data_IF_101830845624
#
_entry.id   IF_101830845624
#
_cell.length_a   1.000
_cell.length_b   1.000
_cell.length_c   1.000
_cell.angle_alpha   90.00
_cell.angle_beta   90.00
_cell.angle_gamma   90.00
#
_symmetry.space_group_name_H-M   'P 1'
#
loop_
_entity.id
_entity.type
_entity.pdbx_description
1 polymer ?
#
# COMPACT_ATOMS: atom_id res chain seq x y z
N UNK A 1 41.77 -13.58 68.44
CA UNK A 1 40.73 -12.82 67.78
C UNK A 1 41.03 -12.64 66.49
N UNK A 2 40.33 -13.36 65.28
CA UNK A 2 41.11 -12.56 63.93
C UNK A 2 39.66 -12.28 63.10
N UNK A 3 39.86 -11.15 62.82
CA UNK A 3 38.18 -10.60 62.37
C UNK A 3 38.62 -10.95 60.68
N UNK A 4 37.62 -11.99 59.86
CA UNK A 4 37.40 -12.09 58.37
C UNK A 4 36.81 -10.31 57.92
N UNK A 5 37.03 -9.85 57.24
CA UNK A 5 36.89 -8.92 56.11
C UNK A 5 36.58 -9.90 55.39
N UNK A 6 35.04 -9.61 55.23
CA UNK A 6 34.21 -10.60 53.86
C UNK A 6 34.22 -9.05 52.98
N UNK A 7 34.98 -9.16 51.60
CA UNK A 7 35.32 -8.35 50.57
C UNK A 7 33.89 -8.93 49.66
N UNK A 8 32.17 -8.36 49.69
CA UNK A 8 31.44 -8.33 48.94
C UNK A 8 32.20 -7.75 47.21
N UNK A 9 31.55 -8.46 46.13
CA UNK A 9 32.36 -7.97 45.17
C UNK A 9 30.87 -7.78 44.64
N UNK A 10 30.57 -6.74 44.67
CA UNK A 10 29.62 -6.30 43.59
C UNK A 10 29.65 -5.97 41.93
N UNK A 11 29.18 -7.26 41.54
CA UNK A 11 28.97 -7.08 39.62
C UNK A 11 28.29 -6.24 39.45
N UNK A 12 28.47 -5.41 39.03
CA UNK A 12 27.70 -4.16 38.60
C UNK A 12 27.90 -4.56 37.09
N UNK A 13 26.65 -5.07 36.61
CA UNK A 13 26.27 -5.68 35.40
C UNK A 13 25.97 -4.20 34.43
N UNK A 14 26.99 -3.87 33.84
CA UNK A 14 26.83 -2.72 32.74
C UNK A 14 25.77 -3.27 31.59
N UNK A 15 24.81 -2.70 31.69
CA UNK A 15 24.16 -3.08 30.80
C UNK A 15 24.37 -2.01 29.44
N UNK A 16 25.53 -2.29 28.86
CA UNK A 16 25.89 -1.22 27.63
C UNK A 16 24.71 -0.56 27.05
N UNK A 17 24.40 0.36 26.99
CA UNK A 17 23.16 0.66 26.05
C UNK A 17 23.77 0.88 24.71
N UNK A 18 23.08 0.29 23.72
CA UNK A 18 24.13 -0.07 22.08
C UNK A 18 23.95 1.74 21.98
N UNK A 19 24.88 1.90 21.35
CA UNK A 19 24.73 3.31 20.08
C UNK A 19 23.11 3.52 19.25
N UNK A 20 22.64 4.54 18.96
CA UNK A 20 21.61 4.64 18.25
C UNK A 20 22.36 4.28 16.56
N UNK A 21 23.30 4.14 16.12
CA UNK A 21 23.68 3.80 15.27
C UNK A 21 24.52 2.14 14.63
N UNK A 22 24.58 1.62 16.26
CA UNK A 22 24.63 -0.11 16.28
C UNK A 22 23.39 -0.75 16.36
N UNK A 23 22.08 -0.04 17.11
CA UNK A 23 20.94 -0.36 16.53
C UNK A 23 20.85 -0.53 15.19
N UNK A 24 20.75 0.39 14.61
CA UNK A 24 20.46 0.74 13.00
C UNK A 24 21.02 -0.20 12.46
N UNK A 25 22.13 -0.29 12.41
CA UNK A 25 22.90 -1.62 11.75
C UNK A 25 22.17 -3.06 11.98
N UNK A 26 22.39 -3.01 13.45
CA UNK A 26 21.78 -4.28 13.91
C UNK A 26 20.15 -4.69 13.18
N UNK A 27 18.92 -3.57 13.31
CA UNK A 27 18.01 -3.42 12.47
C UNK A 27 18.14 -4.06 11.30
N UNK A 28 19.04 -3.45 10.27
CA UNK A 28 18.98 -3.66 8.93
C UNK A 28 19.94 -4.91 8.40
N UNK A 29 20.14 -5.70 9.46
CA UNK A 29 21.11 -6.72 9.26
C UNK A 29 20.41 -7.80 9.20
N UNK A 30 19.42 -7.68 10.61
CA UNK A 30 17.91 -8.48 10.64
C UNK A 30 16.91 -8.73 9.43
N UNK A 31 16.89 -7.98 8.48
CA UNK A 31 16.16 -7.42 7.62
C UNK A 31 16.68 -8.54 6.58
N UNK A 32 15.89 -9.55 5.93
CA UNK A 32 17.08 -10.66 5.02
C UNK A 32 15.26 -11.66 4.41
N UNK A 33 15.91 -11.97 3.15
CA UNK A 33 14.71 -12.70 2.67
C UNK A 33 14.90 -14.03 2.62
N UNK A 34 14.60 -14.86 3.22
CA UNK A 34 15.34 -16.53 3.60
C UNK A 34 15.34 -17.23 2.38
N UNK A 35 13.88 -17.03 1.29
CA UNK A 35 13.96 -17.64 0.05
C UNK A 35 13.67 -16.97 -1.75
N UNK A 36 14.76 -16.09 -1.60
CA UNK A 36 14.89 -15.30 -2.71
C UNK A 36 13.84 -15.91 -4.11
N UNK A 37 14.54 -17.13 -3.62
CA UNK A 37 13.50 -17.45 -5.63
C UNK A 37 12.41 -17.86 -5.75
N UNK A 38 11.61 -17.83 -4.41
CA UNK A 38 10.08 -18.15 -4.18
C UNK A 38 9.79 -16.78 -3.99
N UNK A 39 10.21 -15.89 -3.85
CA UNK A 39 9.80 -14.35 -3.94
C UNK A 39 10.00 -13.97 -5.55
N UNK A 40 11.00 -14.33 -6.29
CA UNK A 40 11.13 -13.99 -7.57
C UNK A 40 10.23 -15.00 -8.50
N UNK A 41 9.77 -16.05 -8.03
CA UNK A 41 9.04 -16.65 -9.08
C UNK A 41 7.04 -16.09 -8.72
N UNK A 42 6.78 -15.21 -7.80
CA UNK A 42 5.76 -14.87 -7.44
C UNK A 42 6.00 -13.66 -8.56
N UNK A 43 6.84 -12.38 -8.33
CA UNK A 43 7.23 -11.28 -8.86
C UNK A 43 7.46 -11.60 -10.77
N UNK A 44 7.04 -12.83 -10.91
CA UNK A 44 7.00 -13.12 -12.83
C UNK A 44 6.01 -13.00 -12.96
N UNK A 45 5.08 -13.30 -12.02
CA UNK A 45 3.10 -13.30 -12.27
C UNK A 45 3.32 -11.89 -12.64
N UNK A 46 3.90 -10.58 -11.68
CA UNK A 46 3.30 -9.37 -12.34
C UNK A 46 3.71 -9.07 -13.51
N UNK A 47 2.66 -8.90 -14.49
CA UNK A 47 3.56 -8.63 -15.52
C UNK A 47 3.06 -7.19 -16.16
N UNK A 48 3.71 -6.96 -17.38
CA UNK A 48 3.43 -5.38 -18.08
C UNK A 48 1.83 -5.61 -18.60
N UNK A 49 1.80 -6.30 -19.74
CA UNK A 49 0.16 -6.86 -20.00
C UNK A 49 -0.60 -7.35 -19.34
N UNK A 50 -0.86 -7.59 -18.05
CA UNK A 50 -2.02 -7.95 -17.50
C UNK A 50 -2.55 -6.53 -16.66
N UNK A 51 -1.28 -5.51 -16.33
CA UNK A 51 -1.26 -4.67 -15.56
C UNK A 51 -1.78 -3.38 -16.69
N UNK A 52 -1.58 -3.33 -18.01
CA UNK A 52 -2.42 -2.54 -19.37
C UNK A 52 -3.27 -3.25 -19.11
N UNK A 53 -4.04 -4.41 -19.32
CA UNK A 53 -5.72 -4.50 -19.42
C UNK A 53 -6.44 -4.00 -18.45
N UNK A 54 -5.65 -4.43 -17.14
CA UNK A 54 -6.57 -3.81 -16.07
C UNK A 54 -6.59 -2.02 -15.63
N UNK A 55 -5.51 -1.36 -15.92
CA UNK A 55 -5.67 0.12 -16.45
C UNK A 55 -6.38 0.37 -17.10
N UNK A 56 -6.77 -0.19 -18.68
CA UNK A 56 -7.28 0.26 -19.59
C UNK A 56 -8.60 -0.42 -19.22
N UNK A 57 -9.16 -1.21 -18.55
CA UNK A 57 -10.91 -1.22 -17.81
C UNK A 57 -10.45 -0.23 -16.63
N UNK A 58 -10.02 -0.09 -15.82
CA UNK A 58 -10.55 0.82 -14.97
C UNK A 58 -10.78 1.81 -15.03
N UNK A 59 -10.12 2.52 -15.82
CA UNK A 59 -9.77 3.90 -16.78
C UNK A 59 -10.88 4.21 -17.63
N UNK A 60 -11.73 3.05 -18.39
CA UNK A 60 -12.45 2.78 -19.00
C UNK A 60 -13.57 3.91 -19.29
N UNK A 61 -14.09 4.63 -20.29
CA UNK A 61 -14.81 5.50 -20.29
C UNK A 61 -16.41 5.50 -20.06
N UNK A 62 -16.66 3.59 -20.00
CA UNK A 62 -17.69 3.40 -19.63
C UNK A 62 -18.51 3.44 -18.05
N UNK A 63 -17.55 3.72 -17.07
CA UNK A 63 -17.14 4.28 -15.80
C UNK A 63 -17.31 5.77 -15.84
N UNK A 64 -17.54 6.51 -16.76
CA UNK A 64 -17.71 7.67 -16.72
C UNK A 64 -16.79 8.17 -15.46
N UNK A 65 -15.38 7.77 -15.18
CA UNK A 65 -15.05 8.79 -14.94
C UNK A 65 -14.76 8.42 -13.47
N UNK A 66 -15.67 7.66 -13.04
CA UNK A 66 -15.81 6.49 -11.41
C UNK A 66 -15.88 7.89 -9.87
N UNK A 67 -16.66 8.69 -10.79
CA UNK A 67 -17.09 9.82 -9.40
C UNK A 67 -17.31 9.21 -8.18
N UNK A 68 -17.04 9.65 -6.52
CA UNK A 68 -18.05 9.12 -5.77
C UNK A 68 -19.06 8.99 -5.54
N UNK A 69 -20.54 7.46 -5.13
CA UNK A 69 -21.45 8.10 -5.50
C UNK A 69 -22.10 7.52 -6.08
N UNK A 70 -21.50 7.94 -7.79
CA UNK A 70 -22.08 7.99 -9.06
C UNK A 70 -22.02 6.32 -9.70
N UNK A 71 -22.96 6.28 -11.00
CA UNK A 71 -22.93 5.42 -11.36
C UNK A 71 -21.74 4.58 -11.98
N UNK A 72 -21.09 5.24 -12.08
CA UNK A 72 -19.74 5.09 -13.07
C UNK A 72 -18.91 4.06 -11.89
N UNK A 73 -18.72 4.71 -10.45
CA UNK A 73 -18.08 4.12 -9.30
C UNK A 73 -18.91 3.01 -8.53
N UNK A 74 -19.95 2.68 -9.05
CA UNK A 74 -20.56 1.71 -8.50
C UNK A 74 -20.43 0.81 -9.35
N UNK A 75 -20.50 0.78 -11.26
CA UNK A 75 -20.02 0.51 -11.86
C UNK A 75 -18.47 -0.65 -11.27
N UNK A 76 -17.37 0.81 -11.62
CA UNK A 76 -16.09 -0.12 -10.84
C UNK A 76 -16.02 -1.06 -9.59
N UNK A 77 -17.12 -0.78 -8.71
CA UNK A 77 -17.29 -1.31 -7.39
C UNK A 77 -17.72 -2.77 -7.80
N UNK A 78 -18.47 -3.10 -8.85
CA UNK A 78 -18.97 -4.40 -9.01
C UNK A 78 -18.41 -4.98 -9.65
N UNK A 79 -17.15 -4.42 -10.87
CA UNK A 79 -16.31 -4.82 -11.22
C UNK A 79 -14.68 -5.54 -10.67
N UNK A 80 -14.79 -5.02 -9.39
CA UNK A 80 -13.21 -5.38 -8.59
C UNK A 80 -14.23 -6.59 -7.56
N UNK A 81 -15.16 -6.73 -7.07
CA UNK A 81 -15.89 -7.19 -6.47
C UNK A 81 -16.11 -8.83 -7.76
N UNK A 82 -16.40 -8.41 -8.71
CA UNK A 82 -16.44 -9.95 -9.72
C UNK A 82 -14.95 -10.21 -10.27
N UNK A 83 -14.04 -9.48 -9.94
CA UNK A 83 -12.40 -9.88 -10.22
C UNK A 83 -11.98 -10.75 -9.18
N UNK A 84 -12.12 -10.32 -7.77
CA UNK A 84 -12.24 -10.86 -6.87
C UNK A 84 -12.93 -12.41 -6.60
N UNK A 85 -14.15 -12.08 -6.90
CA UNK A 85 -15.04 -13.49 -6.89
C UNK A 85 -14.59 -14.76 -7.98
N UNK A 86 -13.98 -14.13 -8.99
CA UNK A 86 -13.69 -14.87 -9.92
C UNK A 86 -12.13 -15.46 -9.62
N UNK A 87 -11.41 -14.81 -9.11
CA UNK A 87 -10.20 -15.63 -8.64
C UNK A 87 -10.39 -16.27 -7.25
N UNK A 88 -11.46 -16.74 -6.89
CA UNK A 88 -11.94 -17.08 -5.11
C UNK A 88 -11.04 -16.75 -4.30
N UNK A 89 -10.72 -15.18 -3.89
CA UNK A 89 -10.68 -14.42 -3.22
C UNK A 89 -11.57 -14.08 -2.27
N UNK A 90 -11.70 -14.55 -1.00
CA UNK A 90 -12.87 -13.92 0.01
C UNK A 90 -13.06 -12.91 0.36
N UNK A 91 -14.50 -12.50 0.10
CA UNK A 91 -14.69 -11.05 1.10
C UNK A 91 -14.53 -11.71 2.74
N UNK A 92 -14.39 -10.43 3.80
CA UNK A 92 -14.68 -11.08 5.65
C UNK A 92 -16.31 -11.27 5.48
N UNK A 93 -16.06 -12.27 6.45
CA UNK A 93 -17.47 -12.70 6.51
C UNK A 93 -18.25 -11.86 7.53
N UNK A 94 -18.30 -10.66 7.98
CA UNK A 94 -19.36 -9.87 7.89
C UNK A 94 -19.79 -9.37 6.94
N UNK A 95 -18.64 -9.27 5.79
CA UNK A 95 -19.23 -8.04 4.56
C UNK A 95 -19.36 -9.14 3.51
N UNK A 96 -20.24 -10.31 3.23
CA UNK A 96 -20.46 -11.16 1.88
C UNK A 96 -21.00 -10.84 0.43
N UNK A 97 -20.61 -9.76 0.50
CA UNK A 97 -21.09 -8.65 -0.53
C UNK A 97 -19.58 -7.90 -1.38
N UNK A 98 -18.56 -8.19 -0.29
CA UNK A 98 -16.91 -7.25 -0.65
C UNK A 98 -17.28 -5.34 -0.31
N UNK A 99 -18.59 -5.40 0.84
CA UNK A 99 -18.67 -4.07 0.44
C UNK A 99 -18.69 -3.70 1.57
N UNK A 100 -17.99 -2.39 2.43
CA UNK A 100 -18.39 -1.69 2.74
C UNK A 100 -19.27 -0.37 2.50
N UNK A 101 -20.41 -0.14 3.38
CA UNK A 101 -21.17 0.67 2.48
C UNK A 101 -20.56 2.39 3.45
N UNK A 102 -20.09 3.24 2.55
CA UNK A 102 -20.02 4.61 3.14
C UNK A 102 -21.00 5.60 3.76
N UNK A 103 -21.77 5.49 4.02
CA UNK A 103 -23.16 6.58 4.32
C UNK A 103 -23.33 8.01 3.97
N UNK A 104 -24.03 8.08 3.18
CA UNK A 104 -24.16 9.44 2.42
C UNK A 104 -23.93 10.79 3.69
N UNK A 105 -24.60 10.44 5.02
CA UNK A 105 -23.94 11.73 6.26
C UNK A 105 -22.37 11.91 6.25
N UNK A 106 -21.69 11.03 5.54
CA UNK A 106 -20.21 11.08 6.03
C UNK A 106 -19.59 11.96 4.81
N UNK A 107 -19.88 11.63 3.78
CA UNK A 107 -19.81 12.50 2.48
C UNK A 107 -20.31 13.72 2.22
N UNK A 108 -19.68 14.25 1.35
CA UNK A 108 -20.36 15.75 0.88
C UNK A 108 -21.17 15.96 0.37
N UNK A 109 -22.50 16.92 0.63
CA UNK A 109 -23.68 16.97 0.60
C UNK A 109 -24.28 16.46 -0.68
N UNK A 110 -23.79 16.84 -1.90
CA UNK A 110 -23.97 16.67 -3.16
C UNK A 110 -23.66 15.49 -3.69
N UNK A 111 -23.33 14.60 -2.78
CA UNK A 111 -22.66 13.45 -3.28
C UNK A 111 -23.66 12.36 -2.66
N UNK A 112 -23.87 11.32 -3.36
CA UNK A 112 -24.22 10.15 -2.63
C UNK A 112 -23.95 9.17 -2.11
N UNK A 113 -24.50 7.85 -1.32
CA UNK A 113 -23.99 6.94 -0.78
C UNK A 113 -22.76 5.91 -1.46
N UNK A 114 -21.53 5.70 -1.19
CA UNK A 114 -21.23 4.97 -1.69
C UNK A 114 -19.98 3.69 -0.66
N UNK A 115 -19.09 2.94 -1.33
CA UNK A 115 -18.54 1.94 -0.79
C UNK A 115 -16.96 1.89 -1.01
N UNK A 116 -16.58 1.25 0.15
CA UNK A 116 -15.25 0.48 -0.02
C UNK A 116 -15.23 -0.74 -0.28
N UNK A 117 -14.54 -1.33 -1.38
CA UNK A 117 -14.28 -2.41 -1.70
C UNK A 117 -13.77 -4.01 -0.90
N UNK A 118 -13.79 -4.41 -0.30
CA UNK A 118 -12.57 -5.48 0.58
C UNK A 118 -12.61 -6.76 0.13
N UNK A 119 -11.58 -7.30 0.16
CA UNK A 119 -11.11 -8.24 -0.17
C UNK A 119 -10.19 -9.05 0.63
N UNK A 120 -9.68 -10.71 1.22
CA UNK A 120 -8.44 -10.37 1.74
C UNK A 120 -8.22 -12.19 1.63
N UNK A 121 -7.23 -12.43 1.78
CA UNK A 121 -6.20 -13.94 1.49
C UNK A 121 -5.72 -14.30 3.31
N UNK A 122 -6.72 -15.33 4.24
CA UNK A 122 -6.13 -15.40 5.27
C UNK A 122 -5.00 -16.28 5.34
N UNK A 123 -4.04 -15.75 6.47
CA UNK A 123 -2.80 -15.88 6.55
C UNK A 123 -3.27 -17.55 7.48
N UNK A 124 -1.76 -18.29 6.67
CA UNK A 124 -2.04 -19.61 7.35
C UNK A 124 -0.78 -19.70 8.72
N UNK A 125 -0.53 -18.91 9.62
CA UNK A 125 0.19 -19.00 10.73
C UNK A 125 -0.53 -17.76 11.59
N UNK A 126 -0.93 -16.99 11.63
CA UNK A 126 -0.87 -15.31 11.78
C UNK A 126 -2.15 -15.10 11.49
N UNK A 127 -3.72 -15.55 11.20
CA UNK A 127 -4.47 -15.31 10.57
C UNK A 127 -5.15 -13.76 11.38
N UNK A 128 -4.97 -13.87 12.11
CA UNK A 128 -5.52 -12.15 13.29
C UNK A 128 -4.16 -11.16 13.21
N UNK A 129 -3.65 -11.10 12.18
CA UNK A 129 -2.77 -9.94 12.14
C UNK A 129 -2.55 -9.67 10.90
N UNK A 130 -3.26 -8.29 10.55
CA UNK A 130 -3.40 -8.11 8.71
C UNK A 130 -2.71 -6.97 7.89
N UNK A 131 -2.48 -7.23 6.97
CA UNK A 131 -1.42 -6.40 6.47
C UNK A 131 -2.12 -6.01 5.05
N UNK A 132 -2.73 -4.72 5.16
CA UNK A 132 -3.41 -3.77 3.76
C UNK A 132 -2.79 -3.49 3.13
N UNK A 133 -3.61 -3.72 1.70
CA UNK A 133 -2.84 -2.95 0.68
C UNK A 133 -4.15 -2.46 0.14
N UNK A 134 -3.63 -0.78 -0.35
CA UNK A 134 -4.59 -0.16 -0.31
C UNK A 134 -4.37 0.97 -1.67
N UNK A 135 -5.76 1.16 -2.38
CA UNK A 135 -6.07 1.89 -3.58
C UNK A 135 -7.22 2.94 -2.98
N UNK A 136 -7.14 4.30 -4.10
CA UNK A 136 -8.75 4.39 -4.36
C UNK A 136 -9.03 4.00 -5.64
N UNK A 137 -10.62 4.23 -5.81
CA UNK A 137 -11.30 3.59 -6.87
C UNK A 137 -12.34 4.61 -7.65
N UNK A 138 -12.21 5.56 -6.58
CA UNK A 138 -12.88 6.73 -7.73
C UNK A 138 -12.00 7.53 -8.28
N UNK A 139 -12.71 8.73 -8.65
CA UNK A 139 -11.94 9.67 -9.85
C UNK A 139 -12.93 10.70 -9.61
N UNK A 140 -12.20 12.28 -10.59
CA UNK A 140 -13.16 13.21 -10.80
C UNK A 140 -14.48 13.13 -11.48
N UNK A 141 -14.81 12.20 -12.07
CA UNK A 141 -16.16 11.83 -12.88
C UNK A 141 -16.09 12.68 -13.91
N UNK A 142 -17.43 13.04 -14.52
CA UNK A 142 -17.77 14.04 -15.94
C UNK A 142 -17.80 15.15 -15.19
N UNK A 143 -17.10 16.56 -15.61
CA UNK A 143 -16.91 17.86 -15.30
C UNK A 143 -16.98 18.37 -16.71
N UNK A 144 -18.43 19.30 -16.97
CA UNK A 144 -18.39 19.82 -18.36
C UNK A 144 -18.94 19.11 -18.85
N UNK A 145 -19.60 18.09 -18.75
CA UNK A 145 -19.78 16.89 -19.87
C UNK A 145 -18.00 16.28 -20.57
N UNK A 146 -16.89 16.30 -19.80
CA UNK A 146 -16.03 15.85 -20.46
C UNK A 146 -15.66 14.52 -19.36
N UNK A 147 -15.41 13.49 -19.75
CA UNK A 147 -14.99 12.18 -19.02
C UNK A 147 -13.54 12.69 -18.78
N UNK A 148 -13.22 12.61 -17.01
CA UNK A 148 -11.58 12.39 -16.30
C UNK A 148 -11.20 10.76 -16.29
N UNK A 149 -10.30 10.24 -17.20
CA UNK A 149 -10.49 8.39 -17.03
C UNK A 149 -9.71 8.44 -15.94
N UNK A 150 -8.46 9.09 -15.27
CA UNK A 150 -7.81 8.79 -14.22
C UNK A 150 -7.30 7.10 -14.27
N UNK A 151 -6.28 7.51 -15.16
CA UNK A 151 -5.35 6.16 -15.84
C UNK A 151 -4.18 5.76 -14.81
N UNK A 152 -3.68 7.34 -14.63
CA UNK A 152 -2.45 6.82 -13.20
C UNK A 152 -3.61 7.45 -11.91
N UNK A 153 -4.02 8.14 -11.92
CA UNK A 153 -5.06 8.51 -10.52
C UNK A 153 -6.69 7.91 -10.71
N UNK A 154 -6.41 6.50 -10.01
CA UNK A 154 -5.83 5.87 -9.34
C UNK A 154 -6.25 4.45 -10.43
N UNK A 155 -5.89 4.49 -11.32
CA UNK A 155 -5.93 3.56 -12.60
C UNK A 155 -4.70 2.22 -12.07
N UNK A 156 -3.91 3.25 -11.85
CA UNK A 156 -2.60 2.77 -11.86
C UNK A 156 -2.60 2.20 -10.59
N UNK A 157 -2.55 2.41 -9.30
CA UNK A 157 -2.56 1.85 -8.19
C UNK A 157 -3.85 0.34 -7.95
N UNK A 158 -4.81 0.81 -8.19
CA UNK A 158 -6.03 -0.24 -8.78
C UNK A 158 -5.48 -1.61 -9.27
N UNK A 159 -5.11 -1.65 -10.87
CA UNK A 159 -4.39 -2.44 -11.07
C UNK A 159 -3.12 -3.25 -10.66
N UNK A 160 -2.31 -2.47 -9.81
CA UNK A 160 -1.23 -2.81 -8.92
C UNK A 160 -1.79 -3.93 -8.14
N UNK A 161 -2.85 -3.47 -7.21
CA UNK A 161 -3.49 -4.40 -5.95
C UNK A 161 -4.18 -5.48 -7.00
N UNK A 162 -4.65 -5.22 -8.15
CA UNK A 162 -5.18 -6.75 -8.49
C UNK A 162 -4.01 -7.88 -8.74
N UNK A 163 -2.92 -7.44 -9.36
CA UNK A 163 -2.13 -8.12 -9.99
C UNK A 163 -0.75 -8.47 -8.57
N UNK A 164 -1.06 -7.89 -7.33
CA UNK A 164 -0.45 -8.33 -6.12
C UNK A 164 -1.16 -9.83 -5.43
N UNK A 165 -3.35 -9.13 -5.88
CA UNK A 165 -3.89 -10.42 -5.35
C UNK A 165 -3.53 -11.77 -5.81
N UNK A 166 -3.33 -11.75 -7.26
CA UNK A 166 -2.96 -13.15 -7.71
C UNK A 166 -1.96 -13.60 -7.51
N UNK A 167 -0.76 -12.54 -7.49
CA UNK A 167 0.21 -13.19 -7.09
C UNK A 167 0.12 -13.81 -5.58
N UNK A 168 -0.12 -13.48 -4.51
CA UNK A 168 -0.57 -13.93 -3.46
C UNK A 168 -1.43 -15.23 -3.46
N UNK A 169 -2.38 -15.06 -4.09
CA UNK A 169 -3.15 -15.85 -4.57
C UNK A 169 -2.79 -17.53 -4.95
N UNK A 170 -1.89 -16.87 -5.55
CA UNK A 170 -1.15 -18.18 -6.75
C UNK A 170 0.19 -18.66 -5.47
N UNK A 171 0.54 -18.02 -4.96
CA UNK A 171 1.61 -18.50 -3.59
C UNK A 171 0.58 -19.14 -3.08
N UNK A 172 -0.22 -19.08 -2.25
CA UNK A 172 -1.22 -20.01 -1.66
C UNK A 172 -1.49 -21.07 -2.03
N UNK A 173 -1.92 -20.91 -2.96
CA UNK A 173 -2.35 -22.32 -4.23
C UNK A 173 -1.11 -23.35 -3.87
N UNK A 174 0.13 -22.70 -4.32
CA UNK A 174 1.67 -23.39 -4.35
C UNK A 174 2.04 -24.18 -3.09
N UNK A 175 1.27 -23.58 -1.64
CA UNK A 175 1.77 -24.20 -0.77
C UNK A 175 2.67 -23.04 0.06
N UNK A 176 3.15 -21.77 -0.71
CA UNK A 176 3.80 -20.53 -0.16
C UNK A 176 3.10 -19.50 0.25
N UNK A 177 1.71 -19.32 0.49
CA UNK A 177 0.59 -18.37 0.71
C UNK A 177 1.38 -17.59 2.38
N UNK A 178 0.70 -16.59 2.55
CA UNK A 178 0.86 -15.42 3.50
C UNK A 178 0.64 -16.12 4.90
N UNK A 179 1.74 -16.10 5.56
CA UNK A 179 1.69 -16.06 7.07
C UNK A 179 0.66 -15.24 7.69
N UNK A 180 0.80 -14.52 7.39
CA UNK A 180 -0.25 -13.50 8.05
C UNK A 180 -1.37 -12.68 6.63
N UNK A 181 -2.69 -12.60 7.10
CA UNK A 181 -3.81 -12.33 6.20
C UNK A 181 -3.07 -11.02 5.75
N UNK A 182 -3.75 -10.85 4.19
CA UNK A 182 -3.77 -10.01 3.60
C UNK A 182 -5.00 -8.99 2.94
N UNK A 183 -5.45 -8.16 3.20
CA UNK A 183 -6.64 -7.40 2.91
C UNK A 183 -6.31 -6.22 1.64
N UNK A 184 -6.58 -6.59 0.63
CA UNK A 184 -6.70 -5.96 -0.22
C UNK A 184 -8.24 -4.93 -0.64
N UNK A 185 -7.91 -3.39 -0.27
CA UNK A 185 -9.00 -2.51 0.18
C UNK A 185 -8.84 -1.38 -0.63
N UNK A 186 -10.04 -1.49 -1.49
CA UNK A 186 -10.30 0.23 -2.55
C UNK A 186 -11.08 0.72 -2.17
N UNK A 187 -10.62 1.60 -1.66
CA UNK A 187 -11.70 3.12 -1.11
C UNK A 187 -12.30 3.75 -1.79
N UNK A 188 -13.25 4.44 -1.30
CA UNK A 188 -14.07 5.75 -2.02
C UNK A 188 -13.28 6.63 -1.19
N UNK A 189 -14.42 8.12 -2.06
CA UNK A 189 -14.20 9.59 -1.88
C UNK A 189 -12.59 9.99 -1.46
N UNK A 190 -11.79 9.37 -1.85
CA UNK A 190 -10.59 9.78 -2.10
C UNK A 190 -10.44 11.74 -2.33
N UNK A 191 -10.85 11.44 -3.42
CA UNK A 191 -10.84 12.90 -4.18
C UNK A 191 -11.62 13.92 -3.86
N UNK A 192 -12.33 13.69 -2.69
CA UNK A 192 -13.66 14.47 -1.82
C UNK A 192 -12.99 14.70 -0.70
N UNK A 193 -12.02 13.65 -0.21
CA UNK A 193 -11.05 14.15 1.07
C UNK A 193 -11.25 13.09 1.93
N UNK A 194 -10.47 12.04 1.25
CA UNK A 194 -10.38 10.51 1.92
C UNK A 194 -11.55 10.00 2.86
N UNK A 195 -12.94 10.07 2.35
CA UNK A 195 -13.81 9.91 3.14
C UNK A 195 -13.95 7.94 3.40
N UNK A 196 -13.47 7.78 2.58
CA UNK A 196 -13.80 5.84 2.69
C UNK A 196 -12.84 5.13 3.47
N UNK A 197 -11.97 5.86 3.34
CA UNK A 197 -10.45 5.45 4.66
C UNK A 197 -10.58 5.41 5.34
N UNK A 198 -11.23 7.00 5.59
CA UNK A 198 -11.60 7.72 7.27
C UNK A 198 -12.25 6.93 7.90
N UNK A 199 -13.80 6.59 6.94
CA UNK A 199 -14.84 6.03 7.33
C UNK A 199 -14.54 4.34 7.81
N UNK A 200 -13.80 3.43 7.04
CA UNK A 200 -12.78 2.14 7.24
C UNK A 200 -12.23 2.18 8.04
N UNK A 201 -11.52 3.61 8.75
CA UNK A 201 -10.65 3.23 10.21
C UNK A 201 -11.07 3.95 11.62
N UNK A 202 -12.63 4.22 10.95
CA UNK A 202 -13.42 4.52 12.11
C UNK A 202 -14.32 3.63 12.79
N UNK A 203 -14.50 3.07 11.51
CA UNK A 203 -15.78 1.27 11.23
C UNK A 203 -15.13 0.39 11.37
N UNK A 204 -13.69 -0.13 11.45
CA UNK A 204 -12.59 -0.97 11.06
C UNK A 204 -13.75 -2.50 11.16
N UNK A 205 -13.68 -3.25 9.55
CA UNK A 205 -14.15 -4.35 9.66
C UNK A 205 -13.34 -5.79 10.49
N UNK A 206 -11.83 -5.38 10.15
CA UNK A 206 -10.55 -6.03 10.78
C UNK A 206 -10.30 -5.12 12.15
N UNK A 207 -9.99 -5.95 13.04
CA UNK A 207 -9.60 -4.62 14.45
C UNK A 207 -8.57 -3.96 14.12
N UNK A 208 -8.34 -2.82 14.15
CA UNK A 208 -7.01 -2.04 13.86
C UNK A 208 -6.08 -2.21 14.90
N UNK A 209 -5.63 -2.83 15.69
CA UNK A 209 -4.97 -3.18 16.63
C UNK A 209 -3.73 -4.50 16.53
N UNK A 210 -4.66 -5.02 15.96
CA UNK A 210 -4.09 -6.20 14.91
C UNK A 210 -3.77 -5.96 13.33
N UNK A 211 -3.53 -4.56 13.33
CA UNK A 211 -3.39 -4.40 11.82
C UNK A 211 -1.14 -4.27 11.92
N UNK A 212 -0.66 -4.74 10.97
CA UNK A 212 0.84 -4.75 10.75
C UNK A 212 1.31 -3.68 10.43
N UNK A 213 0.79 -3.22 8.93
CA UNK A 213 1.12 -2.20 8.35
C UNK A 213 0.08 -1.71 7.00
N UNK A 214 -0.19 -0.74 6.53
CA UNK A 214 -0.89 -0.01 5.38
C UNK A 214 0.14 0.40 3.85
N UNK A 215 0.04 -0.47 3.19
CA UNK A 215 1.25 0.11 1.79
C UNK A 215 -0.02 0.40 1.18
N UNK A 216 0.04 1.83 0.67
CA UNK A 216 -0.99 2.53 -0.02
C UNK A 216 -0.39 2.82 -1.20
N UNK A 217 -1.10 2.88 -2.53
CA UNK A 217 -0.39 2.69 -3.44
C UNK A 217 -1.95 3.90 -4.32
N UNK A 218 -0.77 5.30 -4.96
CA UNK A 218 -1.67 5.86 -5.50
C UNK A 218 -0.83 7.13 -6.36
N UNK A 219 -1.54 6.79 -8.02
CA UNK A 219 -0.45 7.18 -8.92
C UNK A 219 1.52 6.57 -8.91
N UNK A 220 1.04 5.33 -9.64
CA UNK A 220 2.53 4.90 -9.96
C UNK A 220 2.97 4.74 -10.46
N UNK A 221 2.19 4.87 -12.20
CA UNK A 221 2.35 5.19 -13.51
C UNK A 221 2.92 5.33 -14.36
N UNK A 222 3.18 6.75 -14.03
CA UNK A 222 4.02 7.77 -14.87
C UNK A 222 5.06 8.31 -14.18
N UNK A 223 5.94 9.38 -14.55
CA UNK A 223 6.86 10.07 -14.51
C UNK A 223 6.50 11.43 -13.99
N UNK A 224 6.75 12.11 -12.76
CA UNK A 224 6.66 13.71 -12.86
C UNK A 224 7.83 14.32 -13.57
N UNK A 225 7.66 15.68 -14.24
CA UNK A 225 8.46 16.65 -15.10
C UNK A 225 10.09 16.95 -14.05
N UNK A 226 9.93 16.59 -12.75
CA UNK A 226 11.19 16.50 -11.84
C UNK A 226 12.52 15.14 -12.82
N UNK A 227 11.84 14.44 -12.96
CA UNK A 227 12.54 13.18 -12.79
C UNK A 227 12.63 12.88 -14.62
N UNK A 228 11.88 13.57 -14.89
CA UNK A 228 11.77 13.57 -16.62
C UNK A 228 13.54 14.63 -17.16
N UNK A 229 13.26 15.73 -16.49
CA UNK A 229 14.10 16.77 -16.75
C UNK A 229 15.53 16.42 -16.23
N UNK A 230 15.50 15.54 -15.08
CA UNK A 230 16.91 15.02 -14.76
C UNK A 230 17.19 13.95 -15.13
N UNK A 231 16.55 13.21 -16.34
CA UNK A 231 16.71 11.72 -16.85
C UNK A 231 17.06 10.72 -16.21
N UNK A 232 16.04 10.40 -15.03
CA UNK A 232 15.81 9.28 -14.17
C UNK A 232 14.90 9.23 -14.09
N UNK A 233 13.88 8.01 -14.89
CA UNK A 233 12.74 7.52 -14.71
C UNK A 233 12.08 6.53 -13.93
N UNK A 234 13.60 5.71 -13.50
CA UNK A 234 13.63 4.71 -12.57
C UNK A 234 13.80 5.10 -11.53
N UNK A 235 12.40 5.52 -11.05
CA UNK A 235 12.40 6.13 -9.17
C UNK A 235 10.95 5.41 -9.15
N UNK A 236 10.47 5.86 -7.66
CA UNK A 236 9.37 5.76 -7.12
C UNK A 236 9.87 6.91 -5.63
N UNK A 237 8.72 7.28 -5.13
CA UNK A 237 8.52 8.22 -3.99
C UNK A 237 8.08 7.32 -3.16
N UNK A 238 8.65 7.25 -1.82
CA UNK A 238 8.17 6.18 -0.37
C UNK A 238 8.01 7.50 0.87
N UNK A 239 7.13 7.50 0.96
CA UNK A 239 6.10 8.49 1.89
C UNK A 239 5.91 7.92 3.20
N UNK A 240 6.25 8.70 4.00
CA UNK A 240 5.64 7.90 5.58
C UNK A 240 6.33 6.75 6.13
N UNK A 241 7.25 6.07 5.86
CA UNK A 241 7.64 4.72 5.95
C UNK A 241 8.30 4.78 7.05
N UNK A 242 8.92 5.77 7.62
CA UNK A 242 10.15 5.63 8.75
C UNK A 242 9.05 6.77 9.90
N UNK A 243 8.18 6.98 9.70
CA UNK A 243 7.12 8.09 10.01
C UNK A 243 6.93 7.35 12.00
N UNK A 244 6.28 6.25 11.74
CA UNK A 244 5.87 5.58 12.82
C UNK A 244 6.94 3.91 12.90
N UNK A 245 7.57 3.37 11.71
CA UNK A 245 7.92 2.78 12.19
C UNK A 245 9.70 2.86 11.01
N UNK A 246 10.66 2.73 11.64
CA UNK A 246 11.95 2.43 10.88
C UNK A 246 12.01 1.45 10.48
N UNK A 247 11.70 0.35 10.94
CA UNK A 247 11.90 -0.87 10.33
C UNK A 247 11.08 -1.00 9.01
N UNK A 248 9.92 -0.80 9.10
CA UNK A 248 8.97 -0.28 7.71
C UNK A 248 10.39 0.19 6.62
N UNK A 249 10.74 0.93 6.70
CA UNK A 249 11.80 2.03 5.88
C UNK A 249 12.91 1.22 5.23
N UNK A 250 13.43 0.44 6.69
CA UNK A 250 14.41 -0.57 6.03
C UNK A 250 13.84 -2.10 5.33
N UNK A 251 13.34 -2.52 5.37
CA UNK A 251 12.02 -3.53 4.71
C UNK A 251 12.13 -3.26 3.44
N UNK A 252 11.60 -1.75 2.98
CA UNK A 252 11.26 -1.24 1.71
C UNK A 252 12.84 -1.24 0.63
N UNK A 253 13.57 -0.96 1.51
CA UNK A 253 15.19 -0.63 1.28
C UNK A 253 15.75 -2.20 0.83
N UNK A 254 15.56 -2.71 1.40
CA UNK A 254 16.32 -4.60 1.23
C UNK A 254 15.26 -5.41 0.36
N UNK A 255 13.61 -4.85 0.14
CA UNK A 255 13.08 -4.97 -1.13
C UNK A 255 13.56 -4.89 -2.29
N UNK A 256 13.64 -3.67 -2.43
CA UNK A 256 14.45 -2.84 -3.72
C UNK A 256 16.02 -3.19 -3.92
N UNK A 257 16.74 -3.37 -3.02
CA UNK A 257 17.93 -3.86 -3.18
C UNK A 257 18.39 -5.27 -3.84
N UNK A 258 17.02 -6.44 -3.07
CA UNK A 258 16.90 -7.58 -3.50
C UNK A 258 16.63 -7.83 -4.56
N UNK A 259 15.49 -7.26 -5.53
CA UNK A 259 14.43 -7.91 -6.07
C UNK A 259 14.41 -6.44 -7.29
N UNK A 260 14.39 -5.54 -7.46
CA UNK A 260 13.68 -4.26 -8.39
C UNK A 260 14.89 -3.19 -8.49
N UNK A 261 15.39 -2.65 -7.63
CA UNK A 261 16.63 -1.58 -8.11
C UNK A 261 16.23 0.01 -8.64
N UNK A 262 15.02 0.06 -7.89
CA UNK A 262 14.36 1.84 -8.31
C UNK A 262 15.62 2.76 -7.24
N UNK A 263 15.24 3.70 -8.13
CA UNK A 263 15.68 4.85 -7.16
C UNK A 263 14.61 4.99 -6.02
N UNK A 264 14.90 4.94 -4.56
CA UNK A 264 13.61 5.01 -3.84
C UNK A 264 13.83 6.56 -3.40
N UNK A 265 12.63 7.82 -4.06
CA UNK A 265 13.52 9.38 -3.73
C UNK A 265 12.35 9.31 -2.21
N UNK A 266 13.47 10.22 -1.42
CA UNK A 266 12.60 10.32 -0.31
C UNK A 266 12.40 12.03 0.45
N UNK A 267 12.13 13.11 -0.67
CA UNK A 267 11.66 14.43 -0.97
C UNK A 267 11.20 14.54 -0.42
N UNK A 268 9.42 13.92 -0.53
CA UNK A 268 8.35 14.20 0.17
C UNK A 268 7.97 13.83 0.66
N UNK A 269 8.93 13.13 1.40
CA UNK A 269 8.82 12.63 2.96
C UNK A 269 9.30 13.08 3.92
N UNK A 270 9.77 14.40 3.65
CA UNK A 270 10.83 15.49 4.51
C UNK A 270 8.69 16.32 5.04
N UNK A 271 9.25 16.36 6.40
CA UNK A 271 8.21 17.11 7.49
C UNK A 271 7.72 18.56 6.94
N UNK A 272 8.81 18.98 6.10
CA UNK A 272 8.96 20.55 5.37
C UNK A 272 8.14 20.51 4.35
N UNK A 273 7.59 19.22 3.69
CA UNK A 273 7.51 19.22 2.29
C UNK A 273 6.41 20.26 2.59
N UNK A 274 6.14 21.05 1.34
CA UNK A 274 5.55 22.69 1.15
C UNK A 274 4.12 21.82 0.45
N UNK A 275 4.12 20.34 -0.38
CA UNK A 275 3.08 19.88 -0.85
C UNK A 275 2.44 19.21 0.22
N UNK A 276 2.50 19.03 1.05
CA UNK A 276 2.38 17.98 2.16
C UNK A 276 1.64 16.55 1.82
N UNK A 277 1.90 15.99 0.78
CA UNK A 277 1.67 14.48 -0.12
C UNK A 277 1.65 13.90 1.42
N UNK A 278 2.39 13.83 2.47
CA UNK A 278 2.25 12.48 3.35
C UNK A 278 1.25 12.64 4.00
N UNK A 279 0.05 13.78 3.52
CA UNK A 279 -1.22 14.09 4.44
C UNK A 279 -2.88 14.31 3.39
N UNK A 280 -2.11 13.79 1.76
CA UNK A 280 -3.24 13.82 0.81
C UNK A 280 -3.45 12.06 -0.08
N UNK A 281 -2.91 11.51 0.46
CA UNK A 281 -4.10 10.10 0.44
C UNK A 281 -4.23 8.80 1.69
N UNK A 282 -4.66 8.10 1.10
CA UNK A 282 -5.51 7.38 1.63
C UNK A 282 -4.70 6.52 3.43
N UNK A 283 -4.07 6.52 3.12
CA UNK A 283 -2.77 5.98 4.30
C UNK A 283 -2.74 6.78 5.82
N UNK A 284 -3.01 7.73 5.43
CA UNK A 284 -3.07 9.32 6.17
C UNK A 284 -3.94 8.87 7.83
N UNK A 285 -5.01 8.45 7.39
CA UNK A 285 -6.14 7.66 8.02
C UNK A 285 -5.91 6.76 9.24
N UNK A 286 -4.76 5.57 8.58
CA UNK A 286 -4.25 4.72 9.12
C UNK A 286 -2.94 4.83 10.25
N UNK A 287 -2.15 5.97 9.88
CA UNK A 287 -1.10 6.53 10.69
C UNK A 287 -1.80 7.34 11.83
N UNK A 288 -3.03 8.04 11.44
CA UNK A 288 -3.50 8.60 12.29
C UNK A 288 -4.13 7.45 13.80
N UNK A 289 -4.08 6.43 13.60
CA UNK A 289 -4.69 5.30 14.57
C UNK A 289 -3.11 4.53 14.89
N UNK A 290 -2.22 5.53 14.82
CA UNK A 290 -0.51 4.91 15.07
C UNK A 290 -0.47 3.52 14.28
N UNK A 291 -0.64 3.22 13.13
CA UNK A 291 -0.85 1.92 12.33
C UNK A 291 1.07 2.59 11.56
N UNK A 292 1.94 1.73 10.97
CA UNK A 292 2.92 1.47 10.27
C UNK A 292 2.58 1.96 8.77
N UNK A 293 2.53 3.00 7.74
CA UNK A 293 1.94 2.95 6.57
C UNK A 293 3.29 3.24 5.96
N UNK A 294 3.31 3.12 4.45
CA UNK A 294 3.60 3.90 3.45
C UNK A 294 2.87 4.58 2.84
N UNK A 295 3.06 5.16 1.41
CA UNK A 295 2.29 5.84 0.41
C UNK A 295 3.64 5.83 -0.92
N UNK A 296 3.01 4.77 -1.61
CA UNK A 296 3.77 4.72 -3.03
C UNK A 296 3.13 5.94 -3.95
N UNK A 297 4.36 6.82 -4.51
CA UNK A 297 3.77 7.56 -5.26
C UNK A 297 5.08 7.84 -6.78
N UNK A 298 4.50 8.80 -7.77
CA UNK A 298 5.19 8.94 -8.78
C UNK A 298 5.61 10.09 -9.04
N UNK A 299 4.45 11.39 -8.29
CA UNK A 299 4.84 12.80 -8.45
C UNK A 299 3.36 13.14 -9.19
N UNK A 300 3.10 14.42 -9.35
CA UNK A 300 2.64 14.75 -10.33
C UNK A 300 2.99 15.12 -11.57
N UNK A 301 2.07 14.64 -12.51
CA UNK A 301 2.89 14.73 -13.70
C UNK A 301 1.63 16.02 -14.81
N UNK A 302 1.94 16.54 -15.54
CA UNK A 302 1.51 17.03 -16.52
C UNK A 302 0.07 16.89 -16.79
N UNK A 303 -0.52 15.51 -16.79
CA UNK A 303 -2.10 15.73 -16.86
C UNK A 303 -2.72 15.25 -15.58
N UNK A 304 -2.00 15.35 -14.58
CA UNK A 304 -2.66 15.22 -13.34
C UNK A 304 -4.06 15.21 -13.23
N UNK A 305 -5.12 15.45 -12.97
CA UNK A 305 -6.45 15.69 -12.38
C UNK A 305 -7.01 16.73 -13.81
N UNK A 306 -6.80 15.84 -15.06
CA UNK A 306 -7.12 16.23 -16.14
C UNK A 306 -7.64 15.22 -17.00
N UNK A 307 -8.59 15.72 -17.87
CA UNK A 307 -8.91 14.17 -18.84
C UNK A 307 -8.49 13.56 -19.95
N UNK A 308 -6.67 14.10 -19.92
CA UNK A 308 -5.79 13.81 -20.54
C UNK A 308 -5.00 12.39 -20.28
N UNK A 309 -5.34 12.24 -18.54
CA UNK A 309 -4.58 10.77 -18.04
C UNK A 309 -5.57 9.54 -18.31
N UNK A 310 -4.74 9.65 -19.61
CA UNK A 310 -5.62 8.46 -20.15
C UNK A 310 -4.31 7.03 -20.34
N UNK A 311 -4.75 5.65 -20.22
CA UNK A 311 -4.23 4.45 -20.53
C UNK A 311 -2.79 4.45 -21.41
N UNK A 312 -3.06 4.80 -22.73
CA UNK A 312 -2.02 5.12 -23.47
C UNK A 312 -0.15 5.72 -22.83
N UNK A 313 -0.62 6.78 -22.14
CA UNK A 313 0.66 7.33 -21.47
C UNK A 313 1.19 6.88 -20.18
N UNK A 314 0.72 5.41 -19.59
CA UNK A 314 1.59 4.95 -18.68
C UNK A 314 2.16 4.08 -18.97
N UNK A 315 3.49 4.00 -18.25
CA UNK A 315 4.88 3.32 -18.80
C UNK A 315 4.54 2.50 -17.91
N UNK A 316 4.37 1.49 -18.60
CA UNK A 316 3.66 -0.06 -18.12
C UNK A 316 5.01 -1.09 -17.62
N UNK A 317 5.89 -0.66 -18.00
CA UNK A 317 7.43 -1.70 -17.47
C UNK A 317 7.77 -0.89 -16.25
N UNK A 318 7.57 0.63 -15.92
CA UNK A 318 7.72 1.11 -14.68
C UNK A 318 6.73 0.64 -13.51
N UNK A 319 5.45 0.77 -14.34
CA UNK A 319 4.63 0.67 -13.03
C UNK A 319 4.58 -1.01 -12.61
N UNK A 320 4.95 -2.14 -13.25
CA UNK A 320 5.62 -3.32 -13.58
C UNK A 320 6.48 -3.52 -12.53
N UNK A 321 7.33 -2.17 -12.33
CA UNK A 321 8.42 -2.74 -11.55
C UNK A 321 8.04 -2.18 -10.20
N UNK A 322 7.15 -0.97 -10.22
CA UNK A 322 7.10 -0.13 -8.66
C UNK A 322 5.73 -1.45 -8.07
N UNK A 323 5.59 -2.00 -8.78
CA UNK A 323 4.38 -3.05 -8.55
C UNK A 323 4.98 -4.30 -7.67
N UNK A 324 6.01 -4.38 -8.68
CA UNK A 324 6.43 -5.78 -7.82
C UNK A 324 7.78 -5.31 -6.49
N UNK A 325 8.19 -3.98 -6.49
CA UNK A 325 8.72 -3.42 -5.21
C UNK A 325 7.69 -3.47 -3.89
N UNK A 326 6.36 -3.31 -4.05
CA UNK A 326 5.25 -3.18 -3.80
C UNK A 326 5.24 -4.64 -2.81
N UNK A 327 5.00 -5.38 -3.66
CA UNK A 327 4.63 -6.84 -3.40
C UNK A 327 5.98 -7.52 -2.87
N UNK A 328 7.08 -7.21 -2.87
CA UNK A 328 8.06 -7.68 -2.20
C UNK A 328 7.92 -7.61 -0.91
N UNK A 329 7.71 -6.12 -0.54
CA UNK A 329 7.18 -5.35 0.60
C UNK A 329 6.19 -6.12 1.70
N UNK A 330 5.25 -6.30 1.28
CA UNK A 330 4.11 -7.14 1.37
C UNK A 330 4.55 -8.46 1.86
N UNK A 331 5.35 -9.16 0.92
CA UNK A 331 5.54 -10.25 1.03
C UNK A 331 6.42 -10.58 2.67
N UNK A 332 7.20 -9.47 2.54
CA UNK A 332 8.13 -9.99 4.13
C UNK A 332 7.15 -9.63 5.04
N UNK A 333 6.45 -8.76 5.04
CA UNK A 333 5.71 -8.02 6.30
C UNK A 333 4.82 -9.38 6.65
N UNK A 334 4.38 -10.46 5.17
CA UNK A 334 3.36 -11.05 5.32
C UNK A 334 4.03 -12.96 6.18
N UNK A 335 5.28 -12.62 5.71
CA UNK A 335 6.30 -14.14 6.16
C UNK A 335 6.97 -14.00 7.38
N UNK A 336 7.33 -12.58 7.40
CA UNK A 336 8.34 -12.54 8.49
C UNK A 336 7.96 -13.14 9.91
N UNK A 337 8.68 -14.12 10.61
CA UNK A 337 8.29 -14.58 12.15
C UNK A 337 7.85 -12.69 12.68
N UNK A 338 8.44 -12.13 13.04
CA UNK A 338 8.34 -11.19 13.83
C UNK A 338 7.14 -10.60 13.33
N UNK A 339 6.52 -9.53 13.82
CA UNK A 339 5.69 -8.54 14.13
C UNK A 339 6.66 -7.29 13.74
N UNK A 340 6.46 -6.45 12.58
CA UNK A 340 6.69 -5.30 12.50
C UNK A 340 6.07 -4.28 13.53
N UNK A 341 7.17 -3.60 13.95
CA UNK A 341 6.77 -2.81 15.28
C UNK A 341 6.73 -1.32 14.87
N UNK A 342 5.47 -0.47 15.52
CA UNK A 342 5.55 0.99 15.14
C UNK A 342 6.29 1.38 16.45
N UNK A 343 7.46 1.36 15.79
CA UNK A 343 9.02 2.00 16.70
C UNK A 343 9.74 3.23 15.87
N UNK A 344 10.34 3.78 16.27
CA UNK A 344 11.37 5.03 15.80
C UNK A 344 12.73 4.83 16.62
N UNK A 345 13.71 4.39 16.12
CA UNK A 345 14.83 4.10 16.33
C UNK A 345 15.79 5.39 16.42
#
# INVERSE_FOLDING_TARGET
MKVLVASALILVGSCATLRHSEKIEQLKDSISYDNKKVVEKYLKTITTEELKIYVEEVSSEKYYGRMTGETGHNEICNYIRGYYNSLGIKPPKTHPDYYQIVPKSVLPDDLNESQNVIAYIEGSEFPDEYIYITAHSDHEGVVDGIIYPGADDNGSGTAAVFEMAEAFKKAKEDGYGPKRSIVFLHVTGEEVGLHGSRYYTNNPIFPLEHTVSNLNIDMIGRVDERHLDDGNEDYIYVIGADRISTELHFIIQEANYTFVNLDLDYEYNDTSDPNRYYYRSDHYNFATKGIPVVFFFNGEHEDYTKPTDTADKINYPLLAKRTKLIFATAWYLANSPERLKPEII
#
